data_IF_926095719854
#
_entry.id   IF_926095719854
#
_cell.length_a   1.000
_cell.length_b   1.000
_cell.length_c   1.000
_cell.angle_alpha   90.00
_cell.angle_beta   90.00
_cell.angle_gamma   90.00
#
_symmetry.space_group_name_H-M   'P 1'
#
loop_
_entity.id
_entity.type
_entity.pdbx_description
1 polymer ?
#
# COMPACT_ATOMS: atom_id res chain seq x y z
N UNK A 1 35.91 0.74 9.09
CA UNK A 1 34.29 0.62 8.45
C UNK A 1 34.33 0.86 6.91
N UNK A 2 33.91 -0.23 6.24
CA UNK A 2 33.30 -0.38 5.12
C UNK A 2 32.26 1.11 4.52
N UNK A 3 32.86 1.54 3.38
CA UNK A 3 32.00 2.52 2.84
C UNK A 3 30.70 2.23 2.15
N UNK A 4 29.72 2.68 2.74
CA UNK A 4 28.30 2.16 1.68
C UNK A 4 28.79 2.06 0.41
N UNK A 5 28.31 1.55 -0.46
CA UNK A 5 28.18 1.69 -2.00
C UNK A 5 27.15 2.44 -2.49
N UNK A 6 27.58 3.20 -3.52
CA UNK A 6 26.66 4.37 -4.14
C UNK A 6 25.39 3.69 -4.68
N UNK A 7 24.18 4.22 -3.88
CA UNK A 7 22.95 4.36 -4.11
C UNK A 7 22.61 3.99 -6.04
N UNK A 8 22.20 2.48 -6.50
CA UNK A 8 22.26 2.56 -8.22
C UNK A 8 20.68 2.97 -8.31
N UNK A 9 20.62 3.80 -9.63
CA UNK A 9 19.64 4.54 -10.07
C UNK A 9 18.74 3.40 -10.75
N UNK A 10 19.38 2.43 -11.08
CA UNK A 10 18.67 0.96 -11.63
C UNK A 10 19.04 -0.25 -11.58
N UNK A 11 18.34 -1.27 -11.47
CA UNK A 11 19.01 -2.74 -11.54
C UNK A 11 20.53 -2.89 -12.39
N UNK A 12 20.54 -1.82 -13.40
CA UNK A 12 21.45 -2.42 -14.64
C UNK A 12 22.45 -2.16 -13.92
N UNK A 13 22.89 -1.64 -12.76
CA UNK A 13 24.21 -0.77 -12.04
C UNK A 13 24.38 -1.93 -10.53
N UNK A 14 23.16 -2.81 -10.44
CA UNK A 14 23.76 -4.35 -9.54
C UNK A 14 24.89 -5.14 -9.95
N UNK A 15 26.39 -4.71 -9.89
CA UNK A 15 27.54 -5.87 -9.92
C UNK A 15 27.50 -6.67 -9.23
N UNK A 16 28.07 -7.60 -9.12
CA UNK A 16 28.65 -8.35 -8.15
C UNK A 16 29.19 -8.10 -6.87
N UNK A 17 30.40 -7.15 -7.69
CA UNK A 17 30.81 -6.45 -6.54
C UNK A 17 29.96 -4.92 -5.63
N UNK A 18 29.33 -4.70 -6.11
CA UNK A 18 28.17 -3.74 -5.75
C UNK A 18 27.46 -4.72 -4.39
N UNK A 19 26.63 -5.57 -4.97
CA UNK A 19 25.89 -6.40 -4.06
C UNK A 19 26.89 -6.94 -2.88
N UNK A 20 28.17 -7.45 -2.98
CA UNK A 20 28.99 -8.10 -1.99
C UNK A 20 29.52 -6.84 -1.02
N UNK A 21 29.43 -5.77 -1.55
CA UNK A 21 29.57 -4.30 -0.72
C UNK A 21 28.51 -3.97 -0.07
N UNK A 22 27.48 -4.18 -0.43
CA UNK A 22 26.16 -3.46 0.34
C UNK A 22 26.21 -5.15 1.22
N UNK A 23 26.37 -6.19 1.24
CA UNK A 23 26.02 -7.33 1.68
C UNK A 23 27.17 -7.40 3.23
N UNK A 24 28.34 -7.26 2.74
CA UNK A 24 29.15 -7.14 3.57
C UNK A 24 29.35 -8.02 4.62
N UNK A 25 29.21 -9.27 3.72
CA UNK A 25 29.52 -10.90 4.45
C UNK A 25 28.33 -11.13 4.54
N UNK A 26 27.16 -10.79 4.61
CA UNK A 26 26.01 -11.67 5.22
C UNK A 26 24.94 -12.52 4.59
N UNK A 27 25.71 -12.49 3.33
CA UNK A 27 25.95 -13.45 2.62
C UNK A 27 26.71 -14.20 1.74
N UNK A 28 26.54 -15.47 1.23
CA UNK A 28 27.75 -15.67 0.34
C UNK A 28 27.92 -14.82 -0.69
N UNK A 29 29.63 -15.16 -0.76
CA UNK A 29 30.08 -14.16 -2.05
C UNK A 29 29.63 -14.49 -3.58
N UNK A 30 29.10 -13.29 -4.19
CA UNK A 30 28.28 -12.88 -5.41
C UNK A 30 29.16 -13.49 -6.37
N UNK A 31 29.45 -13.80 -7.05
CA UNK A 31 30.53 -14.35 -8.69
C UNK A 31 30.33 -13.79 -9.88
N UNK A 32 28.30 -13.63 -9.85
CA UNK A 32 27.73 -13.25 -10.86
C UNK A 32 26.41 -12.90 -10.52
N UNK A 33 26.22 -11.83 -11.35
CA UNK A 33 24.57 -11.26 -11.34
C UNK A 33 23.80 -11.36 -12.73
N UNK A 34 22.35 -11.86 -12.85
CA UNK A 34 21.49 -11.68 -13.92
C UNK A 34 20.26 -11.03 -13.57
N UNK A 35 20.06 -9.77 -13.72
CA UNK A 35 18.60 -8.66 -14.17
C UNK A 35 17.72 -9.64 -14.95
N UNK A 36 16.91 -9.38 -14.61
CA UNK A 36 15.53 -9.69 -15.52
C UNK A 36 14.43 -8.76 -14.54
N UNK A 37 14.18 -7.93 -15.96
CA UNK A 37 12.46 -6.68 -15.43
C UNK A 37 11.39 -7.67 -15.32
N UNK A 38 10.80 -7.40 -14.42
CA UNK A 38 9.31 -7.47 -14.09
C UNK A 38 8.44 -6.59 -14.18
N UNK A 39 7.57 -7.21 -15.00
CA UNK A 39 6.31 -6.02 -15.28
C UNK A 39 6.58 -5.20 -15.98
N UNK A 40 6.87 -5.31 -17.22
CA UNK A 40 6.82 -4.07 -18.32
C UNK A 40 5.71 -3.51 -18.08
N UNK A 41 5.86 -2.21 -18.16
CA UNK A 41 5.16 -0.85 -18.11
C UNK A 41 3.99 -1.39 -16.57
N UNK A 42 4.04 -1.73 -15.66
CA UNK A 42 3.45 -2.02 -14.20
C UNK A 42 3.72 -1.14 -12.74
N UNK A 43 4.90 -0.89 -13.13
CA UNK A 43 5.83 -0.13 -12.08
C UNK A 43 5.56 1.76 -11.86
N UNK A 44 4.81 2.41 -11.42
CA UNK A 44 4.57 3.91 -11.89
C UNK A 44 5.25 4.49 -10.84
N UNK A 45 5.62 3.86 -10.06
CA UNK A 45 6.45 4.45 -8.27
C UNK A 45 7.83 4.13 -8.43
N UNK A 46 8.20 2.49 -8.99
CA UNK A 46 9.79 2.55 -9.26
C UNK A 46 9.54 1.35 -10.29
N UNK A 47 10.78 0.64 -10.36
CA UNK A 47 11.40 -0.33 -10.99
C UNK A 47 11.65 -1.87 -10.31
N UNK A 48 10.61 -3.07 -10.83
CA UNK A 48 11.02 -4.03 -10.20
C UNK A 48 11.74 -4.78 -10.87
N UNK A 49 12.84 -5.79 -10.52
CA UNK A 49 13.65 -6.50 -11.14
C UNK A 49 14.09 -7.73 -10.16
N UNK A 50 13.78 -8.92 -11.01
CA UNK A 50 14.58 -10.27 -10.04
C UNK A 50 15.50 -9.88 -10.57
N UNK A 51 16.78 -10.64 -9.54
CA UNK A 51 18.43 -10.78 -9.31
C UNK A 51 18.43 -12.63 -9.75
N UNK A 52 19.33 -12.55 -10.50
CA UNK A 52 19.38 -13.94 -10.43
C UNK A 52 21.22 -14.10 -10.03
N UNK A 53 21.45 -14.86 -8.97
CA UNK A 53 22.80 -15.15 -7.99
C UNK A 53 23.73 -16.15 -8.91
N UNK A 54 24.60 -15.85 -9.00
CA UNK A 54 25.78 -16.73 -9.30
C UNK A 54 27.02 -16.94 -7.86
N UNK A 55 27.19 -17.89 -6.96
CA UNK A 55 27.73 -17.82 -5.98
C UNK A 55 29.14 -18.29 -6.30
N UNK A 56 30.17 -17.56 -5.27
CA UNK A 56 31.98 -17.79 -5.31
C UNK A 56 31.72 -19.51 -5.16
N UNK A 57 32.19 -20.76 -5.01
CA UNK A 57 32.32 -21.73 -5.09
C UNK A 57 32.69 -22.04 -3.43
N UNK A 58 33.54 -22.13 -2.85
CA UNK A 58 33.92 -21.76 -1.41
C UNK A 58 33.34 -20.73 -0.84
N UNK A 59 32.56 -19.93 -0.93
CA UNK A 59 31.96 -18.66 -0.02
C UNK A 59 30.93 -19.43 0.94
N UNK A 60 30.97 -18.79 2.23
CA UNK A 60 30.13 -19.33 3.12
C UNK A 60 29.22 -18.54 3.14
N UNK A 61 27.97 -18.41 3.91
CA UNK A 61 26.96 -17.38 3.76
C UNK A 61 25.02 -18.59 3.49
N UNK A 62 24.37 -17.94 3.03
CA UNK A 62 22.74 -17.46 3.17
C UNK A 62 23.15 -17.78 1.62
N UNK A 63 22.67 -18.39 0.71
CA UNK A 63 22.55 -18.44 -0.89
C UNK A 63 21.34 -18.57 -1.35
N UNK A 64 20.94 -17.48 -1.87
CA UNK A 64 19.15 -17.12 -2.28
C UNK A 64 19.28 -17.11 -3.73
N UNK A 65 19.01 -18.27 -4.55
CA UNK A 65 18.66 -18.08 -5.52
C UNK A 65 18.22 -17.04 -6.46
N UNK A 66 17.50 -16.42 -6.41
CA UNK A 66 17.04 -15.26 -6.80
C UNK A 66 16.68 -13.99 -5.95
N UNK A 67 16.76 -12.57 -5.66
CA UNK A 67 15.84 -11.79 -4.77
C UNK A 67 15.51 -10.99 -5.92
N UNK A 68 14.56 -9.89 -5.24
CA UNK A 68 13.78 -8.74 -5.59
C UNK A 68 14.01 -7.26 -5.77
N UNK A 69 14.79 -7.17 -6.60
CA UNK A 69 15.27 -5.12 -6.36
C UNK A 69 14.03 -4.11 -6.81
N UNK A 70 13.99 -3.21 -5.86
CA UNK A 70 12.97 -2.26 -6.22
C UNK A 70 13.78 -1.14 -6.38
N UNK A 71 13.84 -0.41 -7.02
CA UNK A 71 15.15 0.72 -7.70
C UNK A 71 13.89 1.96 -8.12
N UNK A 72 14.36 2.93 -8.39
CA UNK A 72 13.26 4.46 -8.08
C UNK A 72 12.74 4.18 -9.51
N UNK A 73 11.78 4.93 -10.08
CA UNK A 73 11.28 5.01 -11.53
C UNK A 73 12.10 5.72 -12.31
N UNK A 74 11.71 4.65 -13.47
CA UNK A 74 12.45 5.61 -14.97
C UNK A 74 11.88 6.98 -15.48
N UNK A 75 10.79 7.22 -15.33
CA UNK A 75 10.21 8.07 -15.35
C UNK A 75 10.46 9.27 -14.14
N UNK A 76 11.40 10.82 -15.15
CA UNK A 76 11.94 11.72 -13.93
C UNK A 76 10.84 12.57 -13.48
N UNK A 77 9.24 12.70 -13.85
CA UNK A 77 8.65 13.40 -12.90
C UNK A 77 7.65 12.07 -12.15
N UNK A 78 7.77 10.79 -12.08
CA UNK A 78 7.42 9.97 -11.09
C UNK A 78 8.54 9.42 -10.10
N UNK A 79 9.66 10.15 -10.11
CA UNK A 79 10.82 9.96 -9.40
C UNK A 79 10.74 11.43 -8.11
N UNK A 80 10.56 12.21 -9.13
CA UNK A 80 9.79 13.62 -8.60
C UNK A 80 8.94 13.58 -7.79
N UNK A 81 7.55 12.87 -8.11
CA UNK A 81 6.40 12.52 -6.99
C UNK A 81 6.95 11.72 -6.00
N UNK A 82 7.42 10.62 -6.24
CA UNK A 82 7.96 9.54 -5.30
C UNK A 82 8.47 10.46 -3.95
N UNK A 83 9.80 11.53 -4.49
CA UNK A 83 10.58 11.83 -3.72
C UNK A 83 9.49 12.79 -2.99
N UNK A 84 8.74 13.60 -3.55
CA UNK A 84 7.78 14.84 -2.55
C UNK A 84 6.54 14.10 -1.90
N UNK A 85 6.41 12.98 -1.98
CA UNK A 85 5.31 12.12 -1.70
C UNK A 85 5.95 11.47 -0.35
N UNK A 86 7.93 11.45 -0.05
CA UNK A 86 8.23 10.49 0.75
C UNK A 86 7.87 8.74 0.58
N UNK A 87 7.53 8.10 -0.88
CA UNK A 87 7.45 6.84 -1.19
C UNK A 87 8.60 6.33 -0.58
N UNK A 88 9.58 6.53 -1.44
CA UNK A 88 10.83 5.88 -1.16
C UNK A 88 11.38 5.64 0.29
N UNK A 89 11.59 6.51 0.76
CA UNK A 89 12.04 6.81 2.42
C UNK A 89 10.54 5.97 3.14
N UNK A 90 9.74 5.93 3.09
CA UNK A 90 8.65 5.15 3.82
C UNK A 90 8.95 3.63 3.82
N UNK A 91 9.43 3.18 2.65
CA UNK A 91 9.43 1.92 1.93
C UNK A 91 10.64 1.26 2.76
N UNK A 92 11.97 2.15 2.36
CA UNK A 92 12.88 1.82 2.97
C UNK A 92 12.90 1.86 4.83
N UNK A 93 12.78 2.89 5.16
CA UNK A 93 12.44 2.85 6.49
C UNK A 93 11.60 1.86 7.16
N UNK A 94 10.55 1.38 6.76
CA UNK A 94 9.87 0.18 6.79
C UNK A 94 10.70 -0.94 7.25
N UNK A 95 11.30 -1.06 6.05
CA UNK A 95 12.53 -2.64 5.85
C UNK A 95 12.97 -2.47 6.71
N UNK A 96 14.05 -1.20 7.03
CA UNK A 96 15.09 -0.72 8.02
C UNK A 96 14.47 -1.48 9.90
N UNK A 97 13.40 -0.68 9.73
CA UNK A 97 12.80 -0.16 11.00
C UNK A 97 11.57 -1.94 11.64
N UNK A 98 10.74 -1.91 11.20
CA UNK A 98 9.52 -3.05 11.23
C UNK A 98 9.72 -4.09 10.77
N UNK A 99 10.46 -4.37 9.57
CA UNK A 99 10.08 -5.90 8.76
C UNK A 99 10.62 -6.85 9.50
N UNK A 100 11.60 -7.01 10.94
CA UNK A 100 12.14 -7.53 11.53
C UNK A 100 11.18 -7.73 13.04
N UNK A 101 10.68 -7.19 13.41
CA UNK A 101 9.69 -6.98 14.52
C UNK A 101 8.27 -6.92 14.55
N UNK A 102 7.78 -6.61 13.25
CA UNK A 102 6.60 -7.20 13.10
C UNK A 102 6.48 -8.65 13.01
N UNK A 103 4.72 -8.81 13.52
CA UNK A 103 4.55 -10.62 13.70
C UNK A 103 3.55 -10.71 12.39
N UNK A 104 4.10 -10.06 11.14
CA UNK A 104 3.70 -10.14 10.06
C UNK A 104 4.34 -10.78 8.74
N UNK A 105 3.83 -11.72 8.20
CA UNK A 105 5.07 -12.04 7.04
C UNK A 105 4.89 -11.16 5.95
N UNK A 106 6.85 -10.47 6.17
CA UNK A 106 6.85 -9.90 4.50
C UNK A 106 7.98 -10.19 3.84
N UNK A 107 8.90 -9.77 2.75
CA UNK A 107 10.02 -10.59 2.29
C UNK A 107 11.00 -9.91 2.85
N UNK A 108 11.93 -11.08 2.96
CA UNK A 108 12.97 -10.52 4.03
C UNK A 108 13.72 -9.63 3.48
N UNK A 109 14.26 -8.97 4.09
CA UNK A 109 14.98 -7.37 3.59
C UNK A 109 16.56 -7.69 3.80
N UNK A 110 17.31 -7.97 2.22
CA UNK A 110 18.37 -8.13 2.74
C UNK A 110 19.35 -6.86 2.75
N UNK A 111 18.63 -6.06 2.19
CA UNK A 111 19.51 -4.48 2.16
C UNK A 111 18.30 -3.44 1.59
N UNK A 112 18.69 -2.31 2.07
CA UNK A 112 17.57 -1.09 1.77
C UNK A 112 18.73 0.07 2.23
N UNK A 113 18.26 1.15 1.25
CA UNK A 113 19.26 2.21 1.62
C UNK A 113 18.12 3.57 0.94
N UNK A 114 18.41 4.86 0.61
CA UNK A 114 17.51 5.90 0.49
C UNK A 114 18.28 7.34 0.57
N UNK A 115 18.75 7.75 -0.56
CA UNK A 115 19.63 9.07 -0.38
C UNK A 115 18.49 10.15 0.33
N UNK A 116 19.10 10.80 1.67
CA UNK A 116 18.63 11.60 2.01
C UNK A 116 17.85 12.95 1.60
N UNK A 117 18.31 12.87 0.27
CA UNK A 117 17.08 14.03 -0.78
C UNK A 117 15.67 13.00 -1.28
N UNK A 118 15.83 11.77 -0.77
CA UNK A 118 14.56 10.70 -1.09
C UNK A 118 14.82 10.05 -2.15
N UNK A 119 15.78 10.30 -3.39
CA UNK A 119 16.05 9.59 -4.24
C UNK A 119 17.74 9.96 -4.70
N UNK A 120 18.56 9.04 -5.44
CA UNK A 120 17.89 7.64 -5.62
C UNK A 120 17.62 6.70 -4.69
N UNK A 121 16.69 5.30 -4.78
CA UNK A 121 16.80 4.32 -3.31
C UNK A 121 16.93 3.00 -3.96
N UNK A 122 17.12 2.36 -3.29
CA UNK A 122 17.25 0.64 -3.26
C UNK A 122 16.72 -0.08 -2.21
N UNK A 123 15.87 -1.45 -2.39
CA UNK A 123 15.19 -2.41 -1.80
C UNK A 123 15.63 -3.42 -1.97
N UNK A 124 16.21 -4.39 -1.65
CA UNK A 124 16.40 -5.89 -1.74
C UNK A 124 15.72 -6.32 -0.82
N UNK A 125 14.76 -7.57 -1.39
CA UNK A 125 14.63 -7.95 -1.01
C UNK A 125 14.11 -9.94 -1.65
N UNK A 126 13.84 -10.92 -0.49
CA UNK A 126 13.24 -11.95 -0.89
C UNK A 126 11.84 -12.28 -2.15
N UNK A 127 12.34 -13.15 -3.22
CA UNK A 127 11.61 -13.20 -3.96
C UNK A 127 10.61 -14.49 -3.27
N UNK A 128 9.37 -14.46 -3.09
CA UNK A 128 8.26 -15.13 -2.62
C UNK A 128 8.26 -16.50 -3.94
N UNK A 129 8.68 -17.10 -4.19
CA UNK A 129 8.46 -17.93 -5.40
C UNK A 129 7.13 -19.24 -5.03
N UNK A 130 6.54 -19.75 -6.00
CA UNK A 130 5.23 -20.26 -6.31
C UNK A 130 4.16 -19.82 -5.52
N UNK A 131 4.06 -18.54 -5.08
CA UNK A 131 2.88 -18.26 -4.61
C UNK A 131 1.80 -17.84 -5.23
N UNK A 132 0.92 -18.16 -5.13
CA UNK A 132 -0.42 -17.73 -5.44
C UNK A 132 -1.20 -16.26 -5.08
N UNK A 133 -0.73 -15.07 -6.29
CA UNK A 133 -1.66 -13.45 -6.23
C UNK A 133 -3.30 -13.92 -6.44
N UNK A 134 -4.30 -12.86 -5.88
CA UNK A 134 -5.34 -12.84 -6.39
C UNK A 134 -5.37 -12.01 -7.36
N UNK A 135 -5.70 -12.42 -8.57
CA UNK A 135 -6.21 -11.30 -9.68
C UNK A 135 -7.62 -9.74 -8.88
N UNK A 136 -7.16 -8.63 -8.49
CA UNK A 136 -7.80 -7.91 -8.25
C UNK A 136 -8.90 -7.49 -9.12
N UNK A 137 -8.38 -7.83 -10.76
CA UNK A 137 -10.13 -7.17 -11.02
C UNK A 137 -11.39 -8.38 -11.42
N UNK A 138 -10.84 -9.94 -11.12
CA UNK A 138 -11.68 -10.69 -11.15
C UNK A 138 -12.15 -10.81 -9.28
N UNK A 139 -11.31 -10.21 -8.66
CA UNK A 139 -12.04 -9.79 -6.80
C UNK A 139 -11.56 -11.04 -6.05
N UNK A 140 -11.64 -10.80 -4.92
CA UNK A 140 -11.17 -11.45 -3.70
C UNK A 140 -12.13 -12.65 -3.54
N UNK A 141 -11.96 -13.82 -2.65
CA UNK A 141 -12.74 -14.32 -2.33
C UNK A 141 -13.01 -14.58 -1.07
N UNK A 142 -13.75 -15.02 -0.28
CA UNK A 142 -14.33 -14.62 0.93
C UNK A 142 -13.12 -15.51 1.87
N UNK A 143 -12.59 -16.47 1.80
CA UNK A 143 -11.46 -17.01 2.87
C UNK A 143 -10.43 -16.15 3.14
N UNK A 144 -10.01 -16.00 1.53
CA UNK A 144 -8.74 -15.11 0.82
C UNK A 144 -9.05 -13.27 1.91
N UNK A 145 -10.62 -12.78 1.37
CA UNK A 145 -10.57 -11.44 2.65
C UNK A 145 -10.36 -12.03 3.83
N UNK A 146 -10.89 -12.92 4.34
CA UNK A 146 -10.85 -13.05 5.71
C UNK A 146 -9.52 -13.12 6.32
N UNK A 147 -8.86 -13.97 5.62
CA UNK A 147 -7.19 -14.20 5.51
C UNK A 147 -6.56 -12.81 5.67
N UNK A 148 -6.52 -12.13 4.73
CA UNK A 148 -6.20 -10.50 4.29
C UNK A 148 -6.65 -9.69 5.87
N UNK A 149 -7.60 -9.48 6.27
CA UNK A 149 -8.25 -9.01 7.45
C UNK A 149 -7.18 -9.07 8.43
N UNK A 150 -7.31 -10.22 8.89
CA UNK A 150 -6.33 -11.41 9.53
C UNK A 150 -4.54 -10.25 9.71
N UNK A 151 -4.28 -10.50 8.80
CA UNK A 151 -2.76 -9.33 8.54
C UNK A 151 -3.34 -7.72 9.39
N UNK A 152 -4.26 -7.29 8.74
CA UNK A 152 -4.63 -5.84 8.68
C UNK A 152 -4.81 -5.81 11.16
N UNK A 153 -5.53 -6.89 11.20
CA UNK A 153 -5.60 -6.58 12.97
C UNK A 153 -4.32 -6.92 12.79
N UNK A 154 -3.52 -8.11 12.73
CA UNK A 154 -2.30 -8.07 13.24
C UNK A 154 -1.49 -6.74 12.96
N UNK A 155 -1.44 -6.14 11.99
CA UNK A 155 -0.54 -5.24 11.63
C UNK A 155 -1.08 -3.56 12.80
N UNK A 156 -2.22 -3.66 12.92
CA UNK A 156 -2.89 -2.36 13.52
C UNK A 156 -2.89 -2.78 14.94
N UNK A 157 -3.52 -3.66 15.42
CA UNK A 157 -3.28 -3.67 16.85
C UNK A 157 -1.79 -3.79 17.10
N UNK A 158 -0.57 -3.95 16.87
CA UNK A 158 0.76 -3.77 17.39
C UNK A 158 0.73 -2.16 17.28
N UNK A 159 0.70 -1.63 16.53
CA UNK A 159 0.76 -0.41 16.89
C UNK A 159 -0.37 0.36 17.44
N UNK A 160 -1.58 -0.13 17.94
CA UNK A 160 -2.67 0.92 17.89
C UNK A 160 -2.59 2.49 19.04
N UNK A 161 -2.86 2.99 18.67
CA UNK A 161 -2.81 4.38 18.98
C UNK A 161 -1.54 4.75 19.88
N UNK A 162 -0.40 4.37 19.28
CA UNK A 162 1.50 3.93 19.57
C UNK A 162 1.96 5.44 19.58
N UNK A 163 2.19 5.97 20.44
CA UNK A 163 3.24 7.47 20.72
C UNK A 163 4.68 7.12 19.99
N UNK A 164 5.41 6.15 19.73
CA UNK A 164 6.18 5.39 18.87
C UNK A 164 6.20 6.03 17.70
N UNK A 165 4.80 6.08 16.80
CA UNK A 165 4.29 6.49 15.44
C UNK A 165 4.30 7.93 15.15
N UNK A 166 4.03 8.95 16.71
CA UNK A 166 3.96 9.99 16.75
C UNK A 166 5.42 10.39 16.27
N UNK A 167 6.42 9.75 16.94
CA UNK A 167 7.77 10.49 16.33
C UNK A 167 8.89 9.77 15.17
N UNK A 168 7.71 9.21 14.63
CA UNK A 168 8.91 8.69 13.24
C UNK A 168 8.29 10.11 12.14
N UNK A 169 8.87 11.17 11.64
CA UNK A 169 8.45 12.42 10.62
C UNK A 169 8.19 11.13 9.24
N UNK A 170 9.15 10.23 8.86
CA UNK A 170 8.78 9.95 7.85
C UNK A 170 7.37 8.97 7.65
N UNK A 171 6.65 8.75 8.80
CA UNK A 171 5.45 8.18 8.87
C UNK A 171 4.09 9.18 9.02
N UNK A 172 4.15 9.81 8.14
CA UNK A 172 3.19 11.17 8.11
C UNK A 172 1.70 10.89 8.56
N UNK A 173 0.72 11.75 9.08
CA UNK A 173 -0.22 11.42 10.06
C UNK A 173 -1.48 11.96 8.13
N UNK A 174 -2.84 12.02 8.23
CA UNK A 174 -3.77 12.23 7.34
C UNK A 174 -3.88 13.39 6.48
N UNK A 175 -3.83 14.48 7.99
CA UNK A 175 -3.82 15.80 7.46
C UNK A 175 -2.04 16.32 7.00
N UNK A 176 -1.29 15.50 6.69
CA UNK A 176 -0.42 16.27 6.77
C UNK A 176 -0.30 17.03 5.18
N UNK A 177 0.30 18.14 4.88
CA UNK A 177 0.01 19.42 3.94
C UNK A 177 -0.24 18.55 2.68
N UNK A 178 0.76 17.28 1.90
CA UNK A 178 0.43 16.95 1.04
C UNK A 178 -0.73 16.14 0.99
N UNK A 179 -1.40 15.37 1.78
CA UNK A 179 -2.55 14.40 1.66
C UNK A 179 -3.72 15.92 1.42
N UNK A 180 -3.62 16.86 2.41
CA UNK A 180 -4.32 18.40 2.32
C UNK A 180 -4.63 18.69 0.98
N UNK A 181 -3.63 18.57 0.26
CA UNK A 181 -3.50 19.36 -1.17
C UNK A 181 -4.18 18.41 -2.48
N UNK A 182 -4.38 17.12 -1.71
CA UNK A 182 -5.24 16.30 -3.16
C UNK A 182 -6.19 16.78 -2.96
N UNK A 183 -6.66 17.93 -2.59
CA UNK A 183 -8.01 18.19 -3.04
C UNK A 183 -7.82 19.82 -4.22
N UNK A 184 -6.41 19.98 -4.16
CA UNK A 184 -6.35 21.05 -5.26
C UNK A 184 -5.60 19.92 -6.78
N UNK A 185 -5.33 18.53 -6.38
CA UNK A 185 -5.45 17.79 -7.99
C UNK A 185 -7.02 17.23 -8.19
N UNK A 186 -7.57 17.42 -7.44
CA UNK A 186 -9.14 16.18 -7.30
C UNK A 186 -9.94 18.02 -8.16
N UNK A 187 -9.90 18.98 -7.67
CA UNK A 187 -11.05 19.88 -7.47
C UNK A 187 -10.91 20.45 -9.33
N UNK A 188 -9.75 20.24 -10.48
CA UNK A 188 -10.04 21.08 -11.32
C UNK A 188 -10.56 19.17 -12.64
N UNK A 189 -10.22 18.66 -11.98
CA UNK A 189 -10.55 17.35 -12.63
C UNK A 189 -12.29 16.41 -12.16
N UNK A 190 -12.94 17.64 -11.04
CA UNK A 190 -13.81 17.02 -10.70
C UNK A 190 -15.09 16.82 -12.06
N UNK A 191 -15.23 17.94 -12.63
CA UNK A 191 -16.64 17.87 -13.41
C UNK A 191 -16.04 17.38 -14.45
N UNK A 192 -14.85 16.92 -15.33
CA UNK A 192 -14.32 15.90 -16.31
C UNK A 192 -14.85 14.97 -15.73
N UNK A 193 -14.25 13.99 -14.89
CA UNK A 193 -14.56 12.86 -13.81
C UNK A 193 -16.20 12.38 -13.91
N UNK A 194 -16.72 13.53 -13.24
CA UNK A 194 -18.25 13.47 -13.31
C UNK A 194 -18.98 13.20 -14.90
N UNK A 195 -18.64 13.74 -15.63
CA UNK A 195 -19.14 13.95 -17.05
C UNK A 195 -18.26 12.05 -17.56
N UNK A 196 -17.61 11.95 -17.47
CA UNK A 196 -16.87 10.57 -18.00
C UNK A 196 -17.83 9.41 -16.83
N UNK A 197 -17.91 9.59 -15.85
CA UNK A 197 -18.74 8.43 -15.04
C UNK A 197 -20.35 8.49 -15.13
N UNK A 198 -20.73 9.90 -15.54
CA UNK A 198 -22.16 9.48 -15.84
C UNK A 198 -22.57 8.37 -16.61
N UNK A 199 -23.72 7.90 -15.45
CA UNK A 199 -24.63 6.51 -15.96
C UNK A 199 -24.01 5.26 -15.68
N UNK A 200 -22.33 5.06 -15.20
CA UNK A 200 -21.81 4.06 -14.67
C UNK A 200 -21.46 3.91 -13.05
N UNK A 201 -21.26 5.74 -12.46
CA UNK A 201 -21.61 5.41 -11.06
C UNK A 201 -22.97 5.95 -10.96
N UNK A 202 -23.28 5.35 -9.23
CA UNK A 202 -24.72 5.96 -9.03
C UNK A 202 -24.84 7.39 -8.43
N UNK A 203 -25.86 8.01 -9.31
CA UNK A 203 -26.62 9.33 -9.08
C UNK A 203 -26.21 10.46 -8.47
N UNK A 204 -26.90 9.61 -7.06
CA UNK A 204 -26.45 10.66 -5.66
C UNK A 204 -25.03 10.70 -5.40
N UNK A 205 -23.74 9.91 -6.26
CA UNK A 205 -22.56 10.09 -5.72
C UNK A 205 -22.10 11.29 -6.08
N UNK A 206 -22.40 11.75 -7.35
CA UNK A 206 -22.01 13.52 -8.17
C UNK A 206 -22.05 14.53 -6.93
N UNK A 207 -23.51 14.36 -6.59
CA UNK A 207 -23.77 14.94 -5.62
C UNK A 207 -22.94 15.54 -4.25
N UNK A 208 -22.83 13.98 -3.54
CA UNK A 208 -21.66 14.37 -2.46
C UNK A 208 -20.26 14.33 -2.99
N UNK A 209 -19.77 14.55 -4.22
CA UNK A 209 -18.31 14.95 -4.63
C UNK A 209 -18.40 16.32 -4.62
N UNK A 210 -18.94 16.61 -5.22
CA UNK A 210 -19.17 18.28 -5.15
C UNK A 210 -19.24 18.90 -3.88
N UNK A 211 -20.16 18.31 -3.54
CA UNK A 211 -20.02 18.99 -1.73
C UNK A 211 -18.99 18.39 -1.14
N UNK A 212 -18.11 17.69 -0.74
CA UNK A 212 -17.36 17.13 -0.33
C UNK A 212 -15.53 18.23 -0.76
N UNK A 213 -15.91 18.50 -1.36
CA UNK A 213 -14.23 18.47 -2.46
C UNK A 213 -13.95 19.90 -1.79
N UNK A 214 -14.72 20.97 -1.35
CA UNK A 214 -14.47 22.04 -0.77
C UNK A 214 -13.85 21.84 0.83
N UNK A 215 -14.51 20.93 1.28
CA UNK A 215 -14.78 20.60 3.00
C UNK A 215 -13.58 19.11 2.83
N UNK A 216 -12.87 18.96 1.89
CA UNK A 216 -11.93 17.62 2.17
C UNK A 216 -10.76 18.27 3.04
N UNK A 217 -10.44 19.24 3.18
CA UNK A 217 -9.41 19.47 4.34
C UNK A 217 -9.73 19.55 5.61
N UNK A 218 -10.96 19.94 5.73
CA UNK A 218 -11.99 19.92 6.94
C UNK A 218 -12.14 18.15 7.62
N UNK A 219 -12.33 17.56 6.75
CA UNK A 219 -12.68 16.13 7.09
C UNK A 219 -11.27 15.22 7.17
N UNK A 220 -10.63 15.61 6.88
CA UNK A 220 -8.63 15.24 7.36
C UNK A 220 -8.35 15.48 8.21
N UNK A 221 -8.56 16.83 8.24
CA UNK A 221 -8.39 17.32 10.07
C UNK A 221 -9.33 16.82 11.16
N UNK A 222 -10.65 16.92 10.37
CA UNK A 222 -11.79 16.50 11.98
C UNK A 222 -11.10 14.76 12.04
N UNK A 223 -10.33 14.33 11.31
CA UNK A 223 -10.54 12.60 11.51
C UNK A 223 -9.45 12.37 12.06
N UNK A 224 -8.67 12.66 11.90
CA UNK A 224 -7.05 12.77 12.88
C UNK A 224 -7.50 13.08 14.07
N UNK A 225 -7.89 14.45 14.67
CA UNK A 225 -8.60 14.66 15.87
C UNK A 225 -9.37 14.01 16.61
N UNK A 226 -10.21 13.40 15.91
CA UNK A 226 -11.31 12.40 16.58
C UNK A 226 -10.47 10.61 16.56
N UNK A 227 -9.88 10.50 15.41
CA UNK A 227 -9.32 9.16 15.39
C UNK A 227 -8.37 8.25 16.54
N UNK A 228 -8.53 7.03 16.46
CA UNK A 228 -7.18 6.40 16.68
C UNK A 228 -6.66 5.87 15.57
N UNK A 229 -5.23 6.30 15.67
CA UNK A 229 -4.25 5.99 14.43
C UNK A 229 -3.41 5.17 15.12
N UNK A 230 -3.36 4.48 14.05
CA UNK A 230 -2.34 2.90 13.88
C UNK A 230 -1.44 3.28 12.61
N UNK A 231 -0.48 2.19 12.30
CA UNK A 231 0.67 2.24 11.17
C UNK A 231 -0.82 1.76 10.26
N UNK A 232 -0.85 1.74 9.29
CA UNK A 232 -1.77 1.55 8.02
C UNK A 232 -0.76 1.56 6.86
N UNK A 233 -1.04 0.50 5.73
CA UNK A 233 -0.65 0.15 4.74
C UNK A 233 -0.72 1.14 3.31
N UNK A 234 -1.78 1.44 3.45
CA UNK A 234 -2.89 2.75 2.72
C UNK A 234 -2.72 2.30 1.33
N UNK A 235 -2.12 1.32 0.97
CA UNK A 235 -2.42 0.29 -0.67
C UNK A 235 -3.05 -0.79 -0.34
N UNK A 236 -3.75 -1.02 0.79
CA UNK A 236 -4.03 -3.08 1.28
C UNK A 236 -4.84 -3.30 -0.04
N UNK A 237 -4.48 -3.47 -0.70
CA UNK A 237 -5.55 -4.11 -2.13
C UNK A 237 -4.90 -5.68 -2.34
N UNK A 238 -5.63 -6.32 -2.78
CA UNK A 238 -5.22 -7.61 -3.44
C UNK A 238 -3.85 -7.86 -3.96
N UNK A 239 -3.52 -7.43 -5.23
CA UNK A 239 -2.50 -7.37 -5.88
C UNK A 239 -1.11 -7.22 -5.24
N UNK A 240 -1.12 -6.97 -3.48
CA UNK A 240 -0.35 -6.32 -2.43
C UNK A 240 -0.12 -7.74 -1.35
N UNK A 241 -0.53 -8.76 -1.67
CA UNK A 241 -1.08 -9.91 -1.42
C UNK A 241 -0.41 -11.30 -1.58
N UNK A 242 0.58 -12.28 -1.27
CA UNK A 242 1.06 -13.11 -2.23
C UNK A 242 0.99 -14.44 -1.23
N UNK A 243 -0.03 -15.38 -1.45
CA UNK A 243 -0.96 -16.81 -0.42
C UNK A 243 0.62 -17.82 -0.89
N UNK A 244 0.93 -18.74 0.26
CA UNK A 244 2.01 -19.76 0.17
C UNK A 244 2.75 -19.24 -0.58
N UNK A 245 3.47 -20.46 -1.50
CA UNK A 245 4.84 -20.36 -2.10
C UNK A 245 5.71 -20.48 -1.09
N UNK A 246 7.40 -19.92 -1.44
CA UNK A 246 8.28 -20.71 -0.13
C UNK A 246 8.43 -19.59 1.09
N UNK A 247 6.97 -18.76 1.29
CA UNK A 247 6.80 -18.19 2.10
C UNK A 247 6.24 -19.49 3.42
N UNK A 248 5.48 -20.90 2.41
CA UNK A 248 4.82 -21.59 3.71
C UNK A 248 3.14 -21.74 3.26
N UNK A 249 3.08 -23.05 3.02
CA UNK A 249 1.02 -22.99 3.03
C UNK A 249 0.79 -22.60 4.17
N UNK A 250 -0.37 -21.40 3.71
CA UNK A 250 -1.39 -20.86 4.72
C UNK A 250 -0.65 -19.68 5.14
N UNK A 251 0.24 -19.31 4.75
CA UNK A 251 0.86 -17.90 5.12
C UNK A 251 0.55 -16.93 4.20
N UNK A 252 0.33 -15.50 4.61
CA UNK A 252 -0.22 -14.36 3.31
C UNK A 252 0.87 -13.77 3.90
N UNK A 253 2.30 -13.39 2.83
CA UNK A 253 2.89 -12.15 3.01
C UNK A 253 1.89 -10.87 2.08
N UNK A 254 2.69 -9.60 3.00
CA UNK A 254 2.52 -8.21 2.70
C UNK A 254 3.32 -7.89 1.87
N UNK A 255 3.36 -7.19 0.87
CA UNK A 255 4.00 -6.75 -0.24
C UNK A 255 3.94 -5.31 -0.33
N UNK A 256 5.20 -4.26 -0.78
CA UNK A 256 4.61 -2.66 -1.17
C UNK A 256 4.04 -1.94 -0.17
N UNK A 257 5.15 -1.20 1.20
CA UNK A 257 5.23 -0.53 2.08
C UNK A 257 5.25 1.35 1.80
N UNK A 258 5.40 1.57 0.38
CA UNK A 258 5.59 2.95 -0.23
C UNK A 258 4.25 3.99 0.75
N UNK A 259 3.47 3.33 0.36
CA UNK A 259 2.59 3.98 0.79
C UNK A 259 1.92 4.39 2.17
N UNK A 260 2.75 3.89 3.49
CA UNK A 260 2.72 3.22 5.00
C UNK A 260 2.62 4.86 5.41
N UNK A 261 1.37 5.05 5.92
CA UNK A 261 1.05 6.26 6.90
C UNK A 261 0.45 5.97 8.52
N UNK A 262 0.46 7.00 8.81
CA UNK A 262 -0.93 6.84 10.13
C UNK A 262 -1.52 7.54 10.39
N UNK A 263 -2.80 6.70 10.33
CA UNK A 263 -3.96 6.27 10.02
C UNK A 263 -4.69 5.65 11.04
N UNK A 264 -6.19 5.98 10.89
CA UNK A 264 -7.11 4.73 11.32
C UNK A 264 -6.67 3.41 10.76
N UNK A 265 -6.85 2.56 10.92
CA UNK A 265 -7.08 1.53 10.56
C UNK A 265 -7.62 0.85 9.82
N UNK A 266 -9.11 1.17 9.86
CA UNK A 266 -10.35 0.67 9.03
C UNK A 266 -9.60 1.58 7.82
N UNK A 267 -8.68 2.30 7.57
CA UNK A 267 -8.19 2.81 5.72
C UNK A 267 -8.15 1.57 5.36
N UNK A 268 -7.31 0.57 5.62
CA UNK A 268 -7.02 -0.48 4.90
C UNK A 268 -8.04 -1.58 4.92
N UNK A 269 -8.56 -1.76 6.13
CA UNK A 269 -10.08 -2.66 5.36
C UNK A 269 -11.18 -2.19 4.49
N UNK A 270 -11.09 -0.69 4.02
CA UNK A 270 -12.14 -0.21 3.31
C UNK A 270 -11.68 -0.11 2.41
N UNK A 271 -10.07 0.31 2.52
CA UNK A 271 -9.51 0.06 0.73
C UNK A 271 -9.47 -1.40 0.11
N UNK A 272 -9.27 -2.35 0.96
CA UNK A 272 -9.54 -3.78 0.57
C UNK A 272 -10.75 -4.07 0.25
N UNK A 273 -12.41 -3.93 1.41
CA UNK A 273 -13.08 -4.38 0.77
C UNK A 273 -14.08 -3.39 -0.72
N UNK A 274 -13.52 -1.83 -0.78
CA UNK A 274 -14.19 -1.51 -1.24
C UNK A 274 -13.59 -1.20 -2.73
N UNK A 275 -12.28 -1.91 -2.69
CA UNK A 275 -11.53 -2.24 -4.31
C UNK A 275 -11.81 -3.64 -4.72
N UNK A 276 -10.97 -4.08 -3.92
CA UNK A 276 -10.67 -6.05 -4.26
C UNK A 276 -11.67 -7.03 -4.04
N UNK A 277 -12.66 -6.54 -3.75
CA UNK A 277 -13.89 -7.53 -3.48
C UNK A 277 -14.62 -6.54 -4.58
N UNK A 278 -15.82 -7.98 -5.47
CA UNK A 278 -16.54 -7.98 -6.11
C UNK A 278 -17.82 -6.75 -5.86
N UNK A 279 -18.72 -6.30 -5.97
CA UNK A 279 -19.78 -5.41 -5.13
C UNK A 279 -20.64 -6.40 -5.11
N UNK A 280 -21.06 -7.38 -5.55
CA UNK A 280 -22.03 -8.62 -5.09
C UNK A 280 -21.78 -8.82 -3.88
N UNK A 281 -20.06 -9.46 -3.85
CA UNK A 281 -19.58 -10.40 -2.38
C UNK A 281 -19.51 -9.11 -1.74
N UNK A 282 -19.25 -8.18 -1.91
CA UNK A 282 -18.74 -7.27 -0.48
C UNK A 282 -20.32 -7.03 0.10
N UNK A 283 -21.54 -6.87 -0.73
CA UNK A 283 -23.07 -6.45 -0.20
C UNK A 283 -23.22 -7.61 0.81
N UNK A 284 -22.94 -8.99 0.83
CA UNK A 284 -22.93 -10.12 1.22
C UNK A 284 -21.99 -10.38 2.41
N UNK A 285 -20.80 -9.68 2.08
CA UNK A 285 -20.05 -10.12 3.24
C UNK A 285 -19.20 -9.36 4.21
N UNK A 286 -19.35 -7.67 3.92
CA UNK A 286 -18.86 -6.69 4.21
C UNK A 286 -19.21 -6.64 5.56
N UNK A 287 -20.21 -6.56 6.30
CA UNK A 287 -21.14 -6.78 7.31
C UNK A 287 -20.03 -7.42 8.20
N UNK A 288 -20.31 -8.75 8.02
CA UNK A 288 -19.55 -9.79 8.71
C UNK A 288 -17.86 -9.82 8.55
N UNK A 289 -16.93 -9.31 7.79
CA UNK A 289 -15.78 -9.17 7.46
C UNK A 289 -14.72 -7.87 8.31
N UNK A 290 -15.92 -6.77 8.32
CA UNK A 290 -15.92 -5.54 8.89
C UNK A 290 -15.91 -6.20 10.80
N UNK A 291 -16.83 -6.93 10.46
CA UNK A 291 -16.96 -7.29 12.25
C UNK A 291 -15.87 -8.80 13.12
N UNK A 292 -15.56 -9.14 11.98
CA UNK A 292 -14.04 -10.45 12.15
C UNK A 292 -12.73 -9.49 12.54
N UNK A 293 -12.44 -8.30 11.92
CA UNK A 293 -11.49 -7.29 11.94
C UNK A 293 -11.54 -6.58 13.38
N UNK A 294 -12.62 -6.22 13.66
CA UNK A 294 -12.92 -5.39 14.99
C UNK A 294 -13.00 -6.43 15.97
N UNK A 295 -13.21 -7.49 16.33
CA UNK A 295 -13.79 -8.53 16.87
C UNK A 295 -11.74 -9.11 17.01
N UNK A 296 -11.17 -9.45 15.89
CA UNK A 296 -10.12 -9.62 16.13
C UNK A 296 -9.12 -8.47 16.88
N UNK A 297 -9.13 -7.09 16.62
CA UNK A 297 -8.51 -6.04 17.47
C UNK A 297 -9.02 -5.97 18.78
N UNK A 298 -10.36 -6.52 19.32
CA UNK A 298 -10.51 -6.38 20.65
C UNK A 298 -9.98 -7.57 21.27
N UNK A 299 -10.33 -9.10 20.85
CA UNK A 299 -9.54 -10.31 20.82
C UNK A 299 -7.53 -10.04 20.72
N UNK A 300 -6.83 -9.14 20.36
CA UNK A 300 -5.89 -8.58 20.63
C UNK A 300 -5.16 -7.86 21.62
N UNK A 301 -6.34 -7.02 22.03
CA UNK A 301 -6.39 -6.43 23.60
C UNK A 301 -6.51 -4.71 23.25
N UNK A 302 -6.97 -4.59 22.10
CA UNK A 302 -7.82 -2.93 21.65
C UNK A 302 -8.60 -2.94 22.47
N UNK A 303 -8.66 -2.32 23.48
CA UNK A 303 -10.10 -2.11 24.43
C UNK A 303 -10.89 -0.77 24.62
N UNK A 304 -10.18 0.66 23.76
CA UNK A 304 -10.65 1.49 23.43
C UNK A 304 -11.50 1.49 22.41
N UNK A 305 -11.90 0.75 21.64
CA UNK A 305 -12.70 0.76 20.52
C UNK A 305 -14.00 0.26 20.15
N UNK A 306 -14.72 0.93 20.04
CA UNK A 306 -16.46 0.53 19.97
C UNK A 306 -16.72 0.27 18.72
N UNK A 307 -17.74 -0.99 18.49
CA UNK A 307 -18.37 -1.57 17.39
C UNK A 307 -18.95 -0.10 16.20
N UNK A 308 -19.61 0.86 17.20
CA UNK A 308 -20.49 1.91 16.60
C UNK A 308 -18.97 3.21 16.01
N UNK A 309 -18.45 3.34 16.59
CA UNK A 309 -16.93 3.74 16.37
C UNK A 309 -16.37 3.19 15.21
N UNK A 310 -16.25 1.91 14.84
CA UNK A 310 -15.55 1.35 13.68
C UNK A 310 -16.30 1.03 12.55
N UNK A 311 -17.89 1.23 12.87
CA UNK A 311 -18.40 1.04 11.69
C UNK A 311 -18.57 2.26 10.91
N UNK A 312 -18.60 3.38 11.61
CA UNK A 312 -18.51 4.96 11.61
C UNK A 312 -17.14 5.15 10.57
N UNK A 313 -16.02 4.74 11.69
CA UNK A 313 -14.89 4.91 10.96
C UNK A 313 -14.50 3.74 9.28
N UNK A 314 -15.22 2.95 8.94
CA UNK A 314 -15.31 2.28 7.79
C UNK A 314 -16.36 3.44 6.66
N UNK A 315 -17.24 3.60 7.24
CA UNK A 315 -17.85 4.49 6.06
C UNK A 315 -17.27 5.79 5.84
N UNK A 316 -16.51 6.56 7.06
CA UNK A 316 -15.37 7.29 6.77
C UNK A 316 -14.77 7.40 5.56
N UNK A 317 -13.74 6.12 5.74
CA UNK A 317 -12.67 5.64 4.83
C UNK A 317 -13.34 5.24 3.71
N UNK A 318 -14.87 4.29 3.01
CA UNK A 318 -14.96 5.14 2.16
C UNK A 318 -15.27 6.07 1.15
N UNK A 319 -15.99 6.37 2.13
CA UNK A 319 -16.38 8.36 1.37
C UNK A 319 -14.63 8.84 1.19
N UNK A 320 -14.22 8.81 1.66
CA UNK A 320 -12.42 9.28 1.44
C UNK A 320 -11.96 8.49 0.44
N UNK A 321 -11.90 7.40 -0.01
CA UNK A 321 -11.53 6.49 -0.59
C UNK A 321 -12.31 6.89 -1.99
N UNK A 322 -13.41 6.59 -2.23
CA UNK A 322 -14.24 7.16 -3.85
C UNK A 322 -13.87 8.51 -4.17
N UNK A 323 -13.70 9.44 -3.07
CA UNK A 323 -13.67 11.09 -3.57
C UNK A 323 -11.87 10.49 -4.37
N UNK A 324 -10.77 9.98 -3.18
CA UNK A 324 -9.21 9.94 -3.85
C UNK A 324 -9.36 9.55 -5.44
N UNK A 325 -10.44 8.97 -5.29
CA UNK A 325 -10.64 8.45 -7.37
C UNK A 325 -10.35 9.87 -8.07
N UNK A 326 -10.99 10.51 -8.15
CA UNK A 326 -10.96 12.13 -8.46
C UNK A 326 -9.71 12.53 -8.82
N UNK A 327 -9.01 12.75 -7.96
CA UNK A 327 -7.07 13.23 -7.37
C UNK A 327 -6.48 12.38 -8.82
N UNK A 328 -6.87 11.04 -8.80
CA UNK A 328 -5.87 10.04 -9.80
C UNK A 328 -6.48 9.65 -11.31
N UNK A 329 -7.83 10.32 -11.39
CA UNK A 329 -8.65 9.30 -12.38
C UNK A 329 -7.69 10.00 -13.80
N UNK A 330 -7.45 10.53 -14.07
CA UNK A 330 -6.44 11.24 -15.39
C UNK A 330 -4.81 10.25 -15.42
N UNK A 331 -4.66 9.06 -14.45
CA UNK A 331 -3.48 8.67 -15.11
C UNK A 331 -3.59 7.32 -15.86
N UNK A 332 -2.95 6.90 -17.01
CA UNK A 332 -3.11 6.39 -17.78
C UNK A 332 -2.38 5.13 -17.37
N UNK A 333 -3.13 3.95 -17.31
CA UNK A 333 -2.41 2.83 -16.65
C UNK A 333 -1.70 2.04 -17.74
N UNK A 334 -1.39 2.43 -19.05
CA UNK A 334 -0.69 2.22 -20.49
C UNK A 334 -1.06 0.89 -21.02
N UNK A 335 -1.80 -0.14 -20.40
CA UNK A 335 -2.11 -1.40 -20.99
C UNK A 335 -4.16 -1.63 -20.78
N UNK A 336 -4.25 -2.69 -21.12
CA UNK A 336 -5.91 -3.16 -21.07
C UNK A 336 -6.42 -3.36 -19.84
N UNK A 337 -5.51 -4.58 -19.39
CA UNK A 337 -5.51 -4.96 -17.92
C UNK A 337 -5.71 -3.49 -16.89
N UNK A 338 -4.76 -2.51 -17.20
CA UNK A 338 -4.49 -1.39 -16.01
C UNK A 338 -5.77 -0.84 -15.95
N UNK A 339 -6.32 -0.22 -17.58
CA UNK A 339 -7.22 0.51 -17.42
C UNK A 339 -8.89 -0.59 -17.11
N UNK A 340 -8.71 -1.86 -17.50
CA UNK A 340 -10.05 -2.27 -17.02
C UNK A 340 -9.83 -2.38 -15.12
N UNK A 341 -8.65 -2.62 -14.99
CA UNK A 341 -8.37 -2.54 -12.91
C UNK A 341 -8.66 -1.18 -12.23
N UNK A 342 -8.52 0.20 -13.34
CA UNK A 342 -8.98 1.24 -12.79
C UNK A 342 -10.44 0.97 -12.40
N UNK A 343 -11.10 1.15 -13.90
CA UNK A 343 -12.27 0.86 -13.97
C UNK A 343 -13.17 -0.02 -12.89
N UNK A 344 -12.35 -1.26 -12.55
CA UNK A 344 -12.96 -2.13 -11.60
C UNK A 344 -13.08 -0.97 -9.98
N UNK A 345 -11.74 -0.97 -9.57
CA UNK A 345 -11.53 0.02 -8.47
C UNK A 345 -12.65 1.20 -8.63
N UNK A 346 -12.72 2.17 -9.19
CA UNK A 346 -13.64 3.17 -9.35
C UNK A 346 -15.04 2.79 -9.04
N UNK A 347 -15.46 2.07 -9.86
CA UNK A 347 -16.71 1.40 -9.83
C UNK A 347 -17.10 0.79 -8.59
N UNK A 348 -16.22 0.00 -7.67
CA UNK A 348 -16.74 -1.08 -6.93
C UNK A 348 -16.51 0.50 -5.43
N UNK A 349 -15.46 1.18 -5.64
CA UNK A 349 -15.37 1.97 -4.29
C UNK A 349 -16.29 2.81 -4.00
N UNK A 350 -16.92 3.91 -5.09
CA UNK A 350 -18.38 4.42 -5.43
C UNK A 350 -19.61 3.35 -4.73
N UNK A 351 -19.89 2.66 -5.68
CA UNK A 351 -20.62 1.13 -5.08
C UNK A 351 -20.74 1.00 -3.58
N UNK A 352 -19.55 1.36 -3.05
CA UNK A 352 -19.35 0.81 -1.61
C UNK A 352 -19.47 1.87 -0.53
N UNK A 353 -19.46 3.58 -1.10
CA UNK A 353 -19.54 4.30 -0.51
C UNK A 353 -21.19 4.65 -0.70
N UNK A 354 -21.74 3.94 -1.79
CA UNK A 354 -23.22 5.02 -1.98
C UNK A 354 -24.16 3.75 -1.30
N UNK A 355 -23.62 2.31 -1.24
CA UNK A 355 -24.03 1.24 -0.39
C UNK A 355 -24.58 1.43 0.86
N UNK A 356 -23.41 2.22 1.54
CA UNK A 356 -23.28 2.12 3.36
C UNK A 356 -23.75 4.03 3.69
N UNK A 357 -24.46 4.78 2.64
CA UNK A 357 -24.86 6.10 3.07
C UNK A 357 -23.93 6.99 3.74
N UNK A 358 -22.56 7.01 3.08
CA UNK A 358 -21.39 7.54 3.42
C UNK A 358 -21.35 9.00 3.09
N UNK A 359 -22.47 9.56 2.51
CA UNK A 359 -23.01 11.31 2.45
C UNK A 359 -23.48 11.72 3.34
N UNK A 360 -24.26 10.75 4.50
CA UNK A 360 -24.76 11.15 5.43
C UNK A 360 -23.28 12.09 6.81
N UNK A 361 -22.35 11.71 6.15
CA UNK A 361 -21.40 11.98 7.33
C UNK A 361 -20.70 13.57 6.58
N UNK A 362 -21.30 14.25 5.86
CA UNK A 362 -20.61 15.61 5.12
C UNK A 362 -21.15 16.56 5.99
N UNK A 363 -22.46 15.88 6.93
CA UNK A 363 -22.80 17.07 7.68
C UNK A 363 -21.85 17.42 8.84
N UNK A 364 -20.36 15.94 8.97
CA UNK A 364 -19.61 16.24 10.91
C UNK A 364 -18.89 16.67 10.42
N UNK A 365 -18.38 17.39 9.54
CA UNK A 365 -17.31 18.32 9.15
C UNK A 365 -17.24 19.66 8.33
#
# INVERSE_FOLDING_TARGET
MSTKPVIPTTADHLTAQWLNDAFDGSIAEIAGVRAERLGEGVGLLGEVTRLHLDYAPNSSGPRPATMIAKCQAAAPGNVFMSQAMGFYERESNFYSQFSRTINLRVPYCYYTDVDPAGAPYIVLIEEITGARMIDQVVGAAYDDSAAILDQAVTLHSTFWDNDLLRSLEWLPPMNNPLYRAAREMAEPKLESFISTWSGTLPERTMGWMRQLTPKYPDMVDWWVEQGKATFVHMDFRADNFLFGGSAGSGTVTVLDWQLSARHVGMWDVANFLGQSVTIANRREWERDLVRRYYDGLIAAGVTDYVWDRCWRDYRYCLLHQAWSQVAVSDIDPGNERGRRLLHEMITRAFAAADDNDCADLLQEF
#
